data_IF_491800230842
#
_entry.id   IF_491800230842
#
_cell.length_a   1.000
_cell.length_b   1.000
_cell.length_c   1.000
_cell.angle_alpha   90.00
_cell.angle_beta   90.00
_cell.angle_gamma   90.00
#
_symmetry.space_group_name_H-M   'P 1'
#
loop_
_entity.id
_entity.type
_entity.pdbx_description
1 polymer ?
#
# COMPACT_ATOMS: atom_id res chain seq x y z
N UNK A 1 22.62 23.98 42.51
CA UNK A 1 21.26 23.96 43.18
C UNK A 1 20.32 22.75 42.74
N UNK A 2 19.87 21.64 44.23
CA UNK A 2 18.75 20.71 44.27
C UNK A 2 17.58 21.57 43.09
N UNK A 3 17.27 20.63 42.07
CA UNK A 3 16.12 20.49 41.95
C UNK A 3 15.17 19.44 41.91
N UNK A 4 13.76 19.48 42.36
CA UNK A 4 13.13 18.69 42.19
C UNK A 4 12.08 18.03 40.85
N UNK A 5 12.41 17.34 40.52
CA UNK A 5 11.98 16.70 39.27
C UNK A 5 10.20 15.67 39.64
N UNK A 6 9.41 16.62 39.60
CA UNK A 6 7.85 15.73 39.49
C UNK A 6 7.29 15.55 38.27
N UNK A 7 5.91 15.24 38.63
CA UNK A 7 4.70 14.31 37.57
C UNK A 7 4.34 15.68 36.71
N UNK A 8 4.73 15.96 35.60
CA UNK A 8 3.97 17.27 35.07
C UNK A 8 2.11 16.89 35.29
N UNK A 9 1.15 18.01 34.59
CA UNK A 9 -0.04 17.74 34.08
C UNK A 9 0.43 16.52 33.24
N UNK A 10 -0.87 15.49 33.38
CA UNK A 10 -1.42 14.10 33.16
C UNK A 10 -2.83 14.21 32.62
N UNK A 11 -3.51 15.47 32.94
CA UNK A 11 -4.31 15.56 32.53
C UNK A 11 -5.80 15.13 34.16
N UNK A 12 -6.92 14.43 33.39
CA UNK A 12 -7.67 14.11 34.77
C UNK A 12 -7.31 12.69 35.59
N UNK A 13 -6.47 12.52 35.72
CA UNK A 13 -5.92 10.87 35.57
C UNK A 13 -5.23 11.40 37.52
N UNK A 14 -5.56 10.62 38.20
CA UNK A 14 -5.05 10.53 40.08
C UNK A 14 -5.28 9.56 39.98
N UNK A 15 -3.99 9.20 41.06
CA UNK A 15 -3.71 8.01 41.43
C UNK A 15 -2.96 6.83 40.35
N UNK A 16 -2.13 7.25 39.69
CA UNK A 16 -1.71 6.26 38.28
C UNK A 16 -0.55 5.51 38.76
N UNK A 17 0.00 4.31 38.84
CA UNK A 17 0.71 3.54 39.13
C UNK A 17 2.34 3.61 38.58
N UNK A 18 3.48 3.68 39.41
CA UNK A 18 4.34 3.60 38.57
C UNK A 18 4.78 2.20 38.33
N UNK A 19 5.16 1.98 37.23
CA UNK A 19 5.64 0.59 36.85
C UNK A 19 6.86 0.23 36.68
N UNK A 20 7.44 1.42 35.88
CA UNK A 20 9.13 1.50 35.78
C UNK A 20 9.64 2.38 36.31
N UNK A 21 10.96 2.31 36.83
CA UNK A 21 12.02 3.42 37.06
C UNK A 21 13.22 3.26 36.40
N UNK A 22 13.71 4.29 35.45
CA UNK A 22 14.88 3.84 34.34
C UNK A 22 15.71 5.11 34.97
N UNK A 23 15.89 5.34 35.90
CA UNK A 23 17.46 5.95 36.64
C UNK A 23 17.60 5.48 37.93
N UNK A 24 18.67 5.43 38.44
CA UNK A 24 18.86 5.14 39.86
C UNK A 24 20.07 6.17 40.10
N UNK A 25 19.70 6.63 41.86
CA UNK A 25 20.97 7.71 41.94
C UNK A 25 22.22 7.21 41.62
N UNK A 26 23.03 8.78 41.37
CA UNK A 26 24.28 8.98 40.70
C UNK A 26 24.59 8.95 39.56
N UNK A 27 23.22 8.48 38.73
CA UNK A 27 22.94 8.36 37.01
C UNK A 27 23.27 10.23 36.81
N UNK A 28 23.85 10.22 35.78
CA UNK A 28 23.69 11.57 34.71
C UNK A 28 23.00 11.61 34.18
N UNK A 29 21.65 12.35 33.84
CA UNK A 29 20.73 12.36 32.92
C UNK A 29 20.88 13.88 32.10
N UNK A 30 20.33 13.94 30.85
CA UNK A 30 19.56 14.51 30.08
C UNK A 30 18.56 15.37 30.42
N UNK A 31 18.61 16.66 29.68
CA UNK A 31 17.27 16.81 29.73
C UNK A 31 16.33 16.32 28.24
N UNK A 32 15.23 16.05 29.09
CA UNK A 32 14.23 14.72 28.23
C UNK A 32 14.50 13.47 28.51
N UNK A 33 15.46 13.35 29.14
CA UNK A 33 15.51 11.91 29.36
C UNK A 33 14.47 10.90 30.09
N UNK A 34 14.04 9.87 30.17
CA UNK A 34 13.22 9.56 30.83
C UNK A 34 13.32 9.02 32.15
N UNK A 35 12.58 9.29 33.10
CA UNK A 35 12.72 9.06 34.43
C UNK A 35 12.02 8.41 35.00
N UNK A 36 11.04 7.73 35.43
CA UNK A 36 10.05 6.74 35.22
C UNK A 36 9.25 6.57 34.40
N UNK A 37 8.28 5.54 34.32
CA UNK A 37 7.36 5.14 33.55
C UNK A 37 5.96 4.36 34.34
N UNK A 38 4.62 5.69 34.18
CA UNK A 38 3.63 5.19 34.85
C UNK A 38 2.38 4.67 33.79
N UNK A 39 1.49 4.17 34.79
CA UNK A 39 0.65 3.44 33.41
C UNK A 39 -0.62 4.16 34.30
N UNK A 40 -1.71 4.69 33.53
CA UNK A 40 -3.08 5.23 33.69
C UNK A 40 -3.80 3.84 32.66
N UNK A 41 -5.43 4.12 33.28
CA UNK A 41 -6.37 2.79 32.76
C UNK A 41 -6.51 2.66 30.98
N UNK A 42 -5.71 3.67 30.35
CA UNK A 42 -5.51 3.77 28.61
C UNK A 42 -4.28 3.38 27.90
N UNK A 43 -3.03 4.00 29.16
CA UNK A 43 -1.85 4.05 28.34
C UNK A 43 -0.83 3.92 29.76
N UNK A 44 0.33 3.61 29.17
CA UNK A 44 1.78 4.18 29.90
C UNK A 44 2.67 5.29 29.38
N UNK A 45 2.82 6.16 30.06
CA UNK A 45 3.61 7.50 30.13
C UNK A 45 4.64 7.11 30.60
N UNK A 46 5.97 7.52 29.27
CA UNK A 46 7.21 8.23 30.30
C UNK A 46 7.24 9.46 31.07
N UNK A 47 7.31 9.72 31.98
CA UNK A 47 7.86 11.39 32.77
C UNK A 47 9.55 11.34 32.44
N UNK A 48 9.45 12.67 31.39
CA UNK A 48 11.05 13.13 31.09
C UNK A 48 11.31 14.13 32.22
N UNK A 49 13.31 13.97 31.81
CA UNK A 49 13.41 15.24 33.13
C UNK A 49 13.51 16.55 32.51
N UNK A 50 13.08 17.35 33.40
CA UNK A 50 13.04 19.06 32.47
C UNK A 50 14.81 19.81 32.86
N UNK A 51 15.65 18.64 32.69
CA UNK A 51 17.07 19.48 32.95
C UNK A 51 17.89 18.26 32.87
N UNK A 52 19.55 18.20 32.71
CA UNK A 52 20.49 18.18 32.95
C UNK A 52 20.55 17.98 34.38
N UNK A 53 21.17 16.54 34.99
CA UNK A 53 21.96 16.76 35.91
C UNK A 53 22.90 15.31 36.35
N UNK A 54 22.61 15.11 37.73
CA UNK A 54 22.57 14.41 38.55
C UNK A 54 21.64 13.67 39.26
N UNK A 55 21.27 12.51 39.28
CA UNK A 55 19.95 12.10 40.27
C UNK A 55 20.54 11.87 41.73
N UNK A 56 20.22 12.33 42.99
CA UNK A 56 20.81 12.23 43.60
C UNK A 56 20.17 11.06 44.54
N UNK A 57 18.77 11.57 44.34
CA UNK A 57 17.54 11.02 45.43
C UNK A 57 16.56 10.64 44.93
N UNK A 58 15.95 9.45 44.97
CA UNK A 58 14.81 8.89 44.14
C UNK A 58 13.80 8.53 45.04
N UNK A 59 12.41 9.22 45.05
CA UNK A 59 11.21 9.24 45.62
C UNK A 59 10.27 8.54 45.37
N UNK A 60 10.50 7.75 44.29
CA UNK A 60 9.66 6.67 44.16
C UNK A 60 9.95 5.40 43.70
N UNK A 61 8.98 4.53 43.93
CA UNK A 61 9.42 2.68 43.69
C UNK A 61 8.46 2.60 42.17
N UNK A 62 8.40 1.03 41.98
CA UNK A 62 7.46 0.65 41.66
C UNK A 62 6.74 -0.10 42.04
N UNK A 63 5.37 0.03 41.79
CA UNK A 63 4.25 0.23 42.54
C UNK A 63 3.81 0.87 43.04
N UNK A 64 4.44 2.02 43.37
CA UNK A 64 4.21 3.39 43.91
C UNK A 64 2.58 4.25 43.10
N UNK A 65 1.82 5.07 43.92
CA UNK A 65 0.39 5.73 43.05
C UNK A 65 1.05 7.28 43.61
N UNK A 66 1.51 7.89 41.90
CA UNK A 66 2.03 9.42 41.94
C UNK A 66 0.44 9.94 41.15
N UNK A 67 0.84 11.50 41.31
CA UNK A 67 -0.63 12.53 41.12
C UNK A 67 0.21 13.27 40.47
N UNK A 68 -0.38 14.50 39.34
CA UNK A 68 0.10 15.71 39.44
C UNK A 68 1.01 16.38 40.54
N UNK A 69 2.27 16.74 40.32
CA UNK A 69 2.83 17.35 41.08
C UNK A 69 3.94 16.61 42.09
N UNK A 70 3.15 15.33 42.15
CA UNK A 70 4.55 14.18 43.20
C UNK A 70 5.89 14.41 42.43
N UNK A 71 6.57 14.47 43.63
CA UNK A 71 7.85 14.17 43.34
C UNK A 71 8.74 13.44 43.33
N UNK A 72 9.19 12.66 42.08
CA UNK A 72 9.93 11.43 41.51
C UNK A 72 11.03 11.74 42.30
N UNK A 73 11.81 12.57 42.16
CA UNK A 73 13.58 12.41 42.34
C UNK A 73 14.20 14.14 42.51
N UNK A 74 15.17 13.98 43.04
CA UNK A 74 16.03 14.89 43.08
C UNK A 74 17.39 15.47 42.34
N UNK A 75 17.69 15.86 41.15
CA UNK A 75 18.54 16.71 40.34
C UNK A 75 19.77 17.84 40.81
N UNK A 76 20.79 17.05 41.07
CA UNK A 76 21.85 18.49 41.20
C UNK A 76 22.52 18.95 39.67
N UNK A 77 22.03 20.19 39.55
CA UNK A 77 22.68 20.93 38.03
C UNK A 77 23.95 21.11 38.52
N UNK A 78 24.70 19.83 37.66
CA UNK A 78 27.03 20.22 37.24
C UNK A 78 26.35 21.44 35.67
N UNK A 79 27.27 21.96 35.93
CA UNK A 79 27.70 22.98 34.87
C UNK A 79 28.34 22.01 33.95
N UNK A 80 28.40 21.85 33.14
CA UNK A 80 28.49 21.36 31.07
C UNK A 80 29.73 21.21 31.38
N UNK A 81 30.50 20.10 31.35
CA UNK A 81 31.78 19.55 30.90
C UNK A 81 31.55 19.02 29.73
N UNK A 82 32.91 19.85 28.69
CA UNK A 82 33.32 19.68 27.54
C UNK A 82 33.65 18.56 27.17
N UNK A 83 33.53 17.98 25.85
CA UNK A 83 34.02 16.91 24.98
C UNK A 83 35.17 16.61 25.46
N UNK A 84 34.86 15.54 25.07
CA UNK A 84 36.17 14.19 25.19
C UNK A 84 37.01 14.36 23.41
N UNK A 85 38.25 14.47 23.28
CA UNK A 85 39.15 14.59 22.20
C UNK A 85 38.53 13.55 21.21
N UNK A 86 38.76 13.28 19.95
CA UNK A 86 39.14 12.42 19.00
C UNK A 86 40.25 11.82 19.76
N UNK A 87 40.84 10.26 19.29
CA UNK A 87 41.86 10.30 19.56
C UNK A 87 41.91 9.65 17.69
N UNK A 88 43.17 10.03 17.54
CA UNK A 88 43.45 9.60 15.89
C UNK A 88 44.05 8.03 15.52
N UNK A 89 43.35 7.05 15.30
CA UNK A 89 43.75 5.78 14.56
C UNK A 89 44.08 5.92 13.28
N UNK A 90 45.56 5.82 13.03
CA UNK A 90 45.79 5.69 12.15
C UNK A 90 45.41 4.78 11.08
N UNK A 91 45.30 4.39 9.95
CA UNK A 91 45.34 3.43 8.98
C UNK A 91 46.53 3.19 8.04
N UNK A 92 46.59 1.58 7.92
CA UNK A 92 47.72 0.97 7.46
C UNK A 92 46.97 0.78 5.79
N UNK A 93 47.59 1.36 4.94
CA UNK A 93 47.17 0.89 3.37
C UNK A 93 47.56 -0.57 3.01
N UNK A 94 46.69 -0.79 2.41
CA UNK A 94 46.84 -2.31 1.95
C UNK A 94 46.11 -2.23 0.24
N UNK A 95 47.21 -1.97 -0.71
CA UNK A 95 46.86 -1.72 -1.90
C UNK A 95 46.12 -3.31 -2.48
N UNK A 96 45.29 -2.79 -2.97
CA UNK A 96 44.65 -4.11 -3.63
C UNK A 96 44.49 -4.63 -5.44
N UNK A 97 45.22 -4.77 -6.07
CA UNK A 97 45.37 -4.64 -7.53
C UNK A 97 44.05 -5.49 -7.74
N UNK A 98 43.78 -4.58 -8.81
CA UNK A 98 42.43 -5.01 -9.60
C UNK A 98 43.00 -5.74 -11.08
N UNK A 99 42.38 -7.28 -10.96
CA UNK A 99 42.60 -8.37 -12.23
C UNK A 99 41.18 -8.01 -12.65
N UNK A 100 41.21 -7.83 -14.07
CA UNK A 100 40.38 -7.46 -15.19
C UNK A 100 39.66 -9.30 -15.26
N UNK A 101 38.50 -9.22 -15.45
CA UNK A 101 37.62 -10.14 -15.62
C UNK A 101 36.82 -9.80 -17.41
N UNK A 102 36.68 -10.75 -17.55
CA UNK A 102 36.42 -11.18 -19.08
C UNK A 102 34.96 -10.58 -20.21
N UNK A 103 35.27 -9.44 -20.88
CA UNK A 103 33.90 -9.52 -21.32
C UNK A 103 33.67 -10.29 -22.54
N UNK A 104 32.15 -10.66 -22.06
CA UNK A 104 31.10 -11.30 -22.55
C UNK A 104 30.30 -10.28 -23.19
N UNK A 105 29.96 -10.24 -24.38
CA UNK A 105 29.24 -9.73 -25.72
C UNK A 105 27.63 -10.36 -25.53
N UNK A 106 26.80 -9.47 -25.20
CA UNK A 106 25.76 -9.56 -25.18
C UNK A 106 24.88 -8.22 -25.62
N UNK A 107 24.35 -8.93 -27.08
CA UNK A 107 23.75 -7.86 -27.95
C UNK A 107 22.76 -6.97 -26.89
N UNK A 108 22.40 -6.21 -26.10
CA UNK A 108 21.97 -5.11 -25.59
C UNK A 108 21.15 -4.00 -26.70
N UNK A 109 19.85 -4.55 -27.14
CA UNK A 109 19.37 -3.60 -28.01
C UNK A 109 18.70 -2.56 -27.27
N UNK A 110 18.70 -1.27 -28.32
CA UNK A 110 18.34 -0.29 -28.35
C UNK A 110 17.03 0.43 -26.96
N UNK A 111 17.30 0.70 -26.37
CA UNK A 111 16.60 1.75 -25.62
C UNK A 111 16.19 2.93 -26.27
N UNK A 112 15.24 2.77 -26.30
CA UNK A 112 14.18 3.79 -27.51
C UNK A 112 14.36 5.26 -26.36
N UNK A 113 14.96 6.31 -27.08
CA UNK A 113 14.93 7.59 -26.53
C UNK A 113 13.92 8.32 -25.63
N UNK A 114 13.67 8.02 -24.30
CA UNK A 114 12.83 8.51 -23.41
C UNK A 114 12.31 10.37 -23.82
N UNK A 115 11.59 10.46 -24.07
CA UNK A 115 11.49 11.67 -24.56
C UNK A 115 11.14 12.76 -23.45
N UNK A 116 12.09 13.93 -23.19
CA UNK A 116 11.69 14.50 -22.40
C UNK A 116 10.51 14.50 -21.18
N UNK A 117 10.47 14.01 -20.05
CA UNK A 117 9.42 13.48 -19.06
C UNK A 117 9.31 15.09 -18.79
N UNK A 118 7.76 16.00 -18.79
CA UNK A 118 7.40 17.10 -18.38
C UNK A 118 8.65 17.61 -17.13
N UNK A 119 8.49 18.81 -17.82
CA UNK A 119 9.24 19.63 -16.52
C UNK A 119 7.38 20.26 -15.33
N UNK A 120 7.77 20.28 -14.67
CA UNK A 120 6.77 20.34 -13.85
C UNK A 120 6.89 22.10 -13.65
N UNK A 121 5.63 22.81 -14.07
CA UNK A 121 5.57 24.11 -13.70
C UNK A 121 5.62 24.49 -12.42
N UNK A 122 6.58 25.43 -12.34
CA UNK A 122 6.41 25.90 -11.09
C UNK A 122 5.90 26.19 -10.28
N UNK A 123 6.09 25.74 -9.14
CA UNK A 123 5.14 25.65 -7.74
C UNK A 123 5.38 27.32 -7.66
N UNK A 124 4.07 27.70 -6.99
CA UNK A 124 4.58 29.49 -6.26
C UNK A 124 4.88 29.06 -4.69
N UNK A 125 5.55 27.94 -4.64
CA UNK A 125 6.41 27.69 -3.79
C UNK A 125 7.79 26.98 -3.87
N UNK A 126 8.03 26.92 -5.40
CA UNK A 126 9.60 26.90 -6.04
C UNK A 126 10.47 28.20 -6.11
N UNK A 127 11.17 28.89 -4.84
CA UNK A 127 11.84 29.76 -4.89
C UNK A 127 12.82 30.29 -6.17
N UNK A 128 13.29 29.10 -6.45
CA UNK A 128 14.50 28.89 -7.61
C UNK A 128 14.26 28.17 -8.73
N UNK A 129 13.49 28.35 -9.71
CA UNK A 129 13.06 27.13 -10.29
C UNK A 129 14.26 26.88 -11.61
N UNK A 130 15.16 27.72 -11.92
CA UNK A 130 16.18 27.33 -12.39
C UNK A 130 17.37 26.61 -12.20
N UNK A 131 17.20 26.60 -10.20
CA UNK A 131 18.17 25.73 -9.72
C UNK A 131 17.67 23.94 -9.20
N UNK A 132 15.74 24.39 -9.38
CA UNK A 132 15.11 22.97 -9.51
C UNK A 132 15.58 22.55 -10.36
N UNK A 133 15.92 22.90 -11.55
CA UNK A 133 15.74 22.29 -13.22
C UNK A 133 16.94 21.32 -12.93
N UNK A 134 18.25 22.45 -13.11
CA UNK A 134 19.42 21.65 -12.87
C UNK A 134 19.54 20.76 -12.48
N UNK A 135 18.93 20.35 -10.85
CA UNK A 135 19.03 19.52 -10.07
C UNK A 135 18.15 17.91 -11.08
N UNK A 136 17.34 18.25 -11.56
CA UNK A 136 16.37 17.32 -11.97
C UNK A 136 17.04 17.09 -13.65
N UNK A 137 17.58 17.92 -14.55
CA UNK A 137 18.73 17.47 -15.25
C UNK A 137 19.78 16.66 -14.79
N UNK A 138 20.21 17.51 -13.58
CA UNK A 138 21.84 16.26 -13.12
C UNK A 138 21.55 15.08 -12.77
N UNK A 139 20.49 14.62 -12.19
CA UNK A 139 19.64 13.66 -12.45
C UNK A 139 19.40 13.05 -13.39
N UNK A 140 18.63 13.17 -14.32
CA UNK A 140 18.29 12.75 -15.58
C UNK A 140 19.42 12.43 -16.15
N UNK A 141 20.47 13.13 -16.48
CA UNK A 141 22.23 12.96 -17.20
C UNK A 141 22.66 11.42 -17.07
N UNK A 142 22.54 11.45 -15.65
CA UNK A 142 23.00 10.50 -14.62
C UNK A 142 22.39 9.11 -14.93
N UNK A 143 21.10 9.20 -15.51
CA UNK A 143 20.04 8.16 -15.64
C UNK A 143 20.54 7.55 -16.98
N UNK A 144 20.61 8.51 -18.25
CA UNK A 144 20.90 8.34 -19.40
C UNK A 144 22.22 7.36 -19.16
N UNK A 145 23.39 8.39 -19.02
CA UNK A 145 24.66 7.66 -18.89
C UNK A 145 24.81 7.02 -18.43
N UNK A 146 24.96 6.65 -17.09
CA UNK A 146 25.40 6.02 -15.95
C UNK A 146 24.19 4.71 -15.57
N UNK A 147 23.24 4.81 -15.98
CA UNK A 147 22.12 3.67 -15.36
C UNK A 147 21.64 3.96 -14.51
N UNK A 148 20.09 3.22 -13.97
CA UNK A 148 19.36 3.65 -13.03
C UNK A 148 20.11 3.09 -11.66
N UNK A 149 20.78 2.24 -11.36
CA UNK A 149 21.60 1.58 -10.74
C UNK A 149 22.81 2.99 -9.37
N UNK A 150 23.15 3.77 -10.81
CA UNK A 150 23.98 4.93 -10.37
C UNK A 150 23.56 5.94 -9.83
N UNK A 151 22.38 6.19 -10.22
CA UNK A 151 21.11 7.48 -10.09
C UNK A 151 20.83 7.03 -8.91
N UNK A 152 20.25 5.74 -8.35
CA UNK A 152 19.58 5.42 -7.26
C UNK A 152 20.77 5.64 -5.93
N UNK A 153 21.91 5.44 -5.98
CA UNK A 153 23.02 5.34 -5.34
C UNK A 153 23.11 6.73 -5.30
N UNK A 154 23.28 7.40 -5.94
CA UNK A 154 23.21 8.80 -5.70
C UNK A 154 22.24 9.86 -4.97
N UNK A 155 21.07 9.48 -5.19
CA UNK A 155 20.01 9.54 -4.68
C UNK A 155 20.12 9.38 -2.70
N UNK A 156 20.34 7.65 -2.55
CA UNK A 156 20.37 7.93 -1.31
C UNK A 156 21.47 8.58 -0.87
N UNK A 157 22.77 8.48 -1.30
CA UNK A 157 23.62 9.48 -0.89
C UNK A 157 23.37 10.80 -0.36
N UNK A 158 22.37 11.64 -1.40
CA UNK A 158 22.04 13.12 -0.80
C UNK A 158 21.03 12.64 0.05
N UNK A 159 20.00 12.03 0.37
CA UNK A 159 18.94 11.38 1.21
C UNK A 159 19.90 11.34 2.58
N UNK A 160 20.99 10.19 2.48
CA UNK A 160 21.93 10.03 4.05
C UNK A 160 22.08 11.73 4.44
N UNK A 161 22.65 12.64 3.41
CA UNK A 161 23.47 13.87 3.64
C UNK A 161 22.31 14.91 4.30
N UNK A 162 20.95 14.62 4.14
CA UNK A 162 19.67 15.50 4.38
C UNK A 162 19.18 14.86 5.77
N UNK A 163 19.74 13.48 6.35
CA UNK A 163 19.13 12.95 7.71
C UNK A 163 20.19 13.46 8.86
N UNK A 164 21.82 13.78 7.74
CA UNK A 164 22.65 14.48 8.54
C UNK A 164 22.33 15.68 9.34
N UNK A 165 21.94 16.27 8.13
CA UNK A 165 21.82 17.73 8.51
C UNK A 165 20.70 18.41 8.85
N UNK A 166 19.70 17.16 9.30
CA UNK A 166 18.89 17.00 10.39
C UNK A 166 17.52 17.74 9.42
N UNK A 167 17.60 17.54 8.19
CA UNK A 167 16.63 17.82 7.24
C UNK A 167 14.81 16.74 7.81
N UNK A 168 13.72 17.12 7.75
CA UNK A 168 12.47 16.14 7.25
C UNK A 168 12.68 15.93 6.25
N UNK A 169 12.66 15.11 5.93
CA UNK A 169 12.41 14.39 4.67
C UNK A 169 11.02 14.42 4.09
N UNK A 170 10.44 14.62 2.93
CA UNK A 170 9.06 14.34 2.57
C UNK A 170 8.77 12.83 2.89
N UNK A 171 7.62 12.17 2.95
CA UNK A 171 7.26 10.95 2.65
C UNK A 171 7.58 10.45 1.69
N UNK A 172 8.81 9.43 1.16
CA UNK A 172 8.72 9.00 -0.12
C UNK A 172 7.82 8.11 0.05
N UNK A 173 6.84 7.19 0.47
CA UNK A 173 6.31 5.77 0.77
C UNK A 173 5.32 5.51 0.02
N UNK A 174 5.07 6.82 -0.48
CA UNK A 174 3.77 7.25 -1.19
C UNK A 174 3.65 8.24 -2.24
N UNK A 175 3.24 7.76 -3.57
CA UNK A 175 3.88 8.50 -4.58
C UNK A 175 2.15 9.29 -4.87
N UNK A 176 2.93 10.47 -5.75
CA UNK A 176 1.37 10.86 -6.59
C UNK A 176 -0.43 10.35 -6.50
N UNK A 177 -1.40 11.00 -6.15
CA UNK A 177 -2.63 10.01 -6.49
C UNK A 177 -2.79 9.61 -8.05
N UNK A 178 -1.62 9.61 -8.52
CA UNK A 178 -2.01 8.85 -10.16
C UNK A 178 -1.90 7.92 -10.62
N UNK A 179 -1.78 7.19 -11.90
CA UNK A 179 -1.07 5.89 -12.05
C UNK A 179 0.22 5.77 -12.32
N UNK A 180 1.07 4.71 -11.77
CA UNK A 180 2.27 4.70 -11.55
C UNK A 180 3.10 4.28 -12.71
N UNK A 181 2.46 3.83 -13.90
CA UNK A 181 2.97 3.22 -14.97
C UNK A 181 2.43 4.67 -16.17
N UNK A 182 3.03 5.59 -16.38
CA UNK A 182 2.42 6.72 -17.57
C UNK A 182 2.13 6.48 -18.44
N UNK A 183 1.22 6.69 -19.18
CA UNK A 183 0.26 6.02 -20.66
C UNK A 183 1.52 6.24 -21.43
N UNK A 184 2.73 6.74 -21.75
CA UNK A 184 3.82 6.82 -22.65
C UNK A 184 4.66 5.44 -22.38
N UNK A 185 4.80 5.07 -21.60
CA UNK A 185 4.84 3.51 -20.86
C UNK A 185 4.16 2.10 -21.22
N UNK A 186 3.20 2.50 -21.10
CA UNK A 186 1.76 1.77 -20.73
C UNK A 186 2.28 0.28 -22.09
N UNK A 187 1.84 -0.83 -22.09
CA UNK A 187 2.19 -2.16 -22.50
C UNK A 187 0.75 -1.82 -23.39
N UNK A 188 0.50 -1.63 -24.99
CA UNK A 188 -0.64 -2.17 -25.86
C UNK A 188 -1.16 -3.18 -25.37
N UNK A 189 -2.90 -3.48 -24.82
CA UNK A 189 -3.18 -4.64 -24.93
C UNK A 189 -3.76 -5.37 -26.66
N UNK A 190 -3.47 -6.90 -26.54
CA UNK A 190 -2.88 -7.29 -27.75
C UNK A 190 -4.28 -8.05 -28.17
N UNK A 191 -5.54 -7.99 -27.27
CA UNK A 191 -6.88 -8.44 -27.61
C UNK A 191 -7.60 -7.35 -28.64
N UNK A 192 -8.66 -7.71 -28.54
CA UNK A 192 -9.93 -7.02 -29.62
C UNK A 192 -10.79 -6.35 -28.26
N UNK A 193 -10.53 -5.20 -28.05
CA UNK A 193 -10.95 -4.35 -26.78
C UNK A 193 -12.48 -4.34 -26.95
N UNK A 194 -13.39 -4.37 -28.53
CA UNK A 194 -14.69 -4.81 -28.50
C UNK A 194 -15.85 -5.60 -28.36
N UNK A 195 -15.25 -7.06 -28.15
CA UNK A 195 -15.35 -8.19 -28.11
C UNK A 195 -14.83 -8.26 -27.20
N UNK A 196 -13.94 -8.16 -26.29
CA UNK A 196 -13.94 -7.88 -24.58
C UNK A 196 -14.18 -7.20 -23.84
N UNK A 197 -15.08 -5.59 -24.37
CA UNK A 197 -16.16 -4.93 -23.87
C UNK A 197 -17.31 -5.55 -23.60
N UNK A 198 -18.30 -6.25 -25.14
CA UNK A 198 -18.88 -6.91 -24.86
C UNK A 198 -19.05 -8.14 -23.68
N UNK A 199 -17.80 -9.36 -23.96
CA UNK A 199 -18.20 -10.07 -22.94
C UNK A 199 -18.38 -9.94 -21.41
N UNK A 200 -17.27 -9.08 -21.00
CA UNK A 200 -17.09 -7.89 -20.27
C UNK A 200 -19.08 -7.80 -19.65
N UNK A 201 -19.85 -7.04 -20.45
CA UNK A 201 -20.76 -6.93 -20.67
C UNK A 201 -21.68 -7.87 -19.83
N UNK A 202 -21.40 -8.82 -20.68
CA UNK A 202 -22.66 -9.78 -20.91
C UNK A 202 -22.27 -10.57 -19.33
N UNK A 203 -21.09 -10.99 -18.99
CA UNK A 203 -20.49 -11.47 -17.80
C UNK A 203 -21.41 -10.70 -16.33
N UNK A 204 -20.77 -9.24 -16.45
CA UNK A 204 -21.94 -8.68 -15.56
C UNK A 204 -23.30 -8.54 -15.17
N UNK A 205 -23.89 -8.63 -16.59
CA UNK A 205 -25.51 -8.98 -16.40
C UNK A 205 -25.97 -10.07 -15.44
N UNK A 206 -25.03 -11.18 -16.72
CA UNK A 206 -25.54 -12.38 -15.87
C UNK A 206 -25.07 -12.73 -14.39
N UNK A 207 -24.15 -11.77 -14.35
CA UNK A 207 -23.76 -11.90 -12.16
C UNK A 207 -24.60 -11.44 -11.84
N UNK A 208 -25.40 -10.16 -12.09
CA UNK A 208 -26.28 -9.41 -11.69
C UNK A 208 -27.91 -9.97 -11.50
N UNK A 209 -28.13 -10.59 -12.93
CA UNK A 209 -29.70 -11.45 -12.72
C UNK A 209 -29.32 -12.84 -12.06
N UNK A 210 -28.20 -13.52 -12.41
CA UNK A 210 -28.14 -14.21 -10.81
C UNK A 210 -28.46 -13.73 -9.70
N UNK A 211 -27.72 -12.68 -8.90
CA UNK A 211 -27.96 -12.23 -7.45
C UNK A 211 -29.42 -12.09 -7.54
N UNK A 212 -29.98 -11.04 -8.19
CA UNK A 212 -31.11 -10.03 -8.51
C UNK A 212 -32.32 -11.46 -8.80
N UNK A 213 -32.48 -12.50 -9.21
CA UNK A 213 -33.30 -13.92 -9.44
C UNK A 213 -32.90 -14.51 -7.81
N UNK A 214 -31.79 -14.71 -7.55
CA UNK A 214 -32.21 -15.22 -5.76
C UNK A 214 -32.73 -14.39 -4.93
N UNK A 215 -32.59 -12.97 -4.80
CA UNK A 215 -33.27 -12.25 -4.10
C UNK A 215 -34.65 -12.06 -3.98
N UNK A 216 -35.18 -12.29 -5.27
CA UNK A 216 -36.79 -11.96 -5.91
C UNK A 216 -37.19 -13.56 -5.33
N UNK A 217 -36.52 -14.93 -5.30
CA UNK A 217 -37.22 -16.27 -4.39
C UNK A 217 -37.32 -15.62 -3.28
N UNK A 218 -35.97 -15.77 -2.72
CA UNK A 218 -35.74 -15.34 -1.21
C UNK A 218 -35.38 -14.14 -0.88
N UNK A 219 -35.61 -12.77 -0.28
CA UNK A 219 -34.89 -11.67 -0.11
C UNK A 219 -33.71 -11.80 1.35
N UNK A 220 -33.89 -13.06 1.90
CA UNK A 220 -32.70 -13.43 2.71
C UNK A 220 -32.18 -14.16 1.98
N UNK A 221 -31.41 -14.80 1.09
CA UNK A 221 -30.63 -15.26 0.41
C UNK A 221 -29.47 -14.20 0.39
N UNK A 222 -29.82 -12.73 -0.05
CA UNK A 222 -29.13 -11.97 -0.69
C UNK A 222 -28.01 -12.09 -1.34
N UNK A 223 -26.99 -11.90 -1.47
CA UNK A 223 -26.23 -11.54 -2.48
C UNK A 223 -25.15 -10.36 -2.87
N UNK A 224 -23.81 -10.63 -2.93
CA UNK A 224 -22.88 -9.16 -3.24
C UNK A 224 -22.65 -9.15 -4.87
N UNK A 225 -22.70 -7.79 -5.15
CA UNK A 225 -22.93 -7.45 -6.73
C UNK A 225 -21.93 -6.74 -7.08
N UNK A 226 -21.80 -5.94 -5.71
CA UNK A 226 -21.04 -4.29 -5.99
C UNK A 226 -19.22 -5.07 -5.89
N UNK A 227 -19.16 -5.76 -5.24
CA UNK A 227 -17.98 -6.44 -5.30
C UNK A 227 -17.04 -7.05 -6.89
N UNK A 228 -17.78 -8.13 -7.35
CA UNK A 228 -17.81 -7.91 -8.95
C UNK A 228 -17.81 -7.17 -9.72
N UNK A 229 -18.58 -5.91 -9.76
CA UNK A 229 -19.09 -5.25 -10.73
C UNK A 229 -17.71 -4.20 -10.55
N UNK A 230 -17.45 -3.78 -9.31
CA UNK A 230 -16.73 -2.94 -9.36
C UNK A 230 -14.96 -3.55 -9.98
N UNK A 231 -14.81 -4.71 -9.77
CA UNK A 231 -13.53 -5.66 -9.86
C UNK A 231 -13.55 -6.30 -12.17
N UNK A 232 -14.85 -6.64 -12.21
CA UNK A 232 -15.24 -7.16 -13.52
C UNK A 232 -13.84 -6.57 -14.40
N UNK A 233 -13.47 -5.59 -14.24
CA UNK A 233 -11.79 -5.34 -15.78
C UNK A 233 -11.19 -6.24 -15.10
N UNK A 234 -10.53 -6.42 -14.19
CA UNK A 234 -9.63 -6.89 -13.33
C UNK A 234 -9.63 -8.44 -13.56
N UNK A 235 -10.98 -8.71 -13.48
CA UNK A 235 -11.09 -10.27 -13.75
C UNK A 235 -10.69 -10.76 -14.86
N UNK A 236 -11.34 -9.80 -15.98
CA UNK A 236 -11.58 -10.17 -17.34
C UNK A 236 -10.23 -10.30 -18.00
N UNK A 237 -9.56 -9.26 -17.63
CA UNK A 237 -7.98 -8.93 -18.09
C UNK A 237 -7.07 -9.89 -17.14
N UNK A 238 -7.34 -10.31 -16.35
CA UNK A 238 -6.65 -11.34 -15.82
C UNK A 238 -6.56 -12.93 -16.67
N UNK A 239 -8.15 -13.13 -16.48
CA UNK A 239 -8.64 -14.21 -17.40
C UNK A 239 -8.04 -14.54 -19.14
N UNK A 240 -7.74 -13.60 -19.42
CA UNK A 240 -8.08 -13.03 -20.84
C UNK A 240 -6.56 -12.86 -21.19
N UNK A 241 -5.42 -12.37 -20.80
CA UNK A 241 -4.57 -12.13 -20.51
C UNK A 241 -3.06 -12.38 -19.93
N UNK A 242 -3.52 -13.04 -18.56
CA UNK A 242 -2.16 -12.80 -17.38
C UNK A 242 -2.33 -14.12 -17.18
N UNK A 243 -3.19 -15.17 -16.57
CA UNK A 243 -3.72 -16.12 -16.27
C UNK A 243 -3.12 -17.25 -17.02
N UNK A 244 -2.55 -18.10 -16.71
CA UNK A 244 -1.98 -19.86 -17.67
C UNK A 244 -2.73 -20.97 -16.31
N UNK A 245 -3.53 -21.60 -18.11
CA UNK A 245 -3.83 -22.65 -17.29
C UNK A 245 -3.27 -23.58 -17.44
N UNK A 246 -3.47 -24.61 -16.61
CA UNK A 246 -2.65 -25.80 -16.47
C UNK A 246 -2.67 -26.69 -17.94
N UNK A 247 -1.87 -27.11 -18.56
CA UNK A 247 -2.09 -28.67 -19.18
C UNK A 247 -0.60 -29.21 -19.24
N UNK A 248 -0.50 -30.20 -20.25
CA UNK A 248 0.43 -31.06 -19.92
C UNK A 248 2.17 -30.78 -19.52
N UNK A 249 2.50 -29.14 -19.83
CA UNK A 249 3.74 -29.27 -19.60
C UNK A 249 3.46 -27.93 -18.39
N UNK A 250 2.86 -27.41 -18.37
CA UNK A 250 2.65 -26.29 -17.14
C UNK A 250 1.65 -26.67 -16.36
N UNK A 251 1.95 -26.70 -15.04
CA UNK A 251 1.02 -27.09 -13.89
C UNK A 251 -0.37 -25.91 -13.42
N UNK A 252 -0.04 -25.08 -14.39
CA UNK A 252 -1.18 -23.43 -14.11
C UNK A 252 -0.85 -23.02 -13.09
N UNK A 253 -0.97 -21.43 -13.35
CA UNK A 253 -0.90 -20.75 -12.51
C UNK A 253 -2.37 -20.53 -11.45
N UNK A 254 -2.43 -20.01 -10.25
CA UNK A 254 -2.91 -20.18 -8.98
C UNK A 254 -3.73 -19.63 -8.47
N UNK A 255 -4.88 -19.11 -8.27
CA UNK A 255 -5.77 -17.76 -8.22
C UNK A 255 -7.02 -17.82 -7.08
N UNK A 256 -6.59 -17.07 -5.89
CA UNK A 256 -7.16 -16.84 -5.09
C UNK A 256 -8.42 -15.66 -5.07
N UNK A 257 -9.59 -16.10 -5.56
CA UNK A 257 -10.73 -15.24 -6.24
C UNK A 257 -11.29 -14.54 -4.98
N UNK A 258 -11.11 -13.45 -4.58
CA UNK A 258 -12.26 -12.50 -3.49
C UNK A 258 -13.62 -12.98 -3.51
N UNK A 259 -13.57 -13.74 -2.04
CA UNK A 259 -15.38 -14.08 -1.94
C UNK A 259 -16.43 -13.93 -2.69
N UNK A 260 -16.49 -12.72 -2.30
CA UNK A 260 -17.81 -11.63 -2.47
C UNK A 260 -18.01 -11.50 -4.46
N UNK A 261 -16.30 -12.00 -4.89
CA UNK A 261 -16.52 -11.84 -6.41
C UNK A 261 -17.36 -13.41 -7.55
N UNK A 262 -17.41 -14.21 -6.17
CA UNK A 262 -18.11 -15.79 -6.88
C UNK A 262 -18.98 -15.29 -7.82
N UNK A 263 -20.24 -14.51 -7.81
CA UNK A 263 -21.36 -14.44 -8.98
C UNK A 263 -20.52 -14.18 -10.36
N UNK A 264 -19.47 -13.31 -10.23
CA UNK A 264 -19.09 -13.10 -11.44
C UNK A 264 -18.14 -14.65 -12.28
N UNK A 265 -17.38 -15.16 -11.13
CA UNK A 265 -16.74 -16.52 -11.69
C UNK A 265 -17.86 -17.81 -12.62
N UNK A 266 -19.23 -17.43 -11.54
CA UNK A 266 -20.42 -18.41 -12.08
C UNK A 266 -20.62 -17.79 -13.49
N UNK A 267 -21.12 -16.42 -13.91
CA UNK A 267 -21.25 -16.11 -14.70
C UNK A 267 -20.54 -16.09 -16.03
N UNK A 268 -19.17 -15.94 -15.84
CA UNK A 268 -18.13 -16.26 -16.57
C UNK A 268 -18.09 -17.66 -17.02
N UNK A 269 -18.70 -18.86 -16.10
CA UNK A 269 -18.22 -20.30 -16.62
C UNK A 269 -19.22 -20.34 -17.25
N UNK A 270 -20.46 -19.89 -16.93
CA UNK A 270 -22.10 -20.16 -17.77
C UNK A 270 -21.34 -19.63 -18.89
N UNK A 271 -20.73 -18.44 -19.54
CA UNK A 271 -20.57 -18.02 -20.98
C UNK A 271 -19.96 -19.13 -21.81
N UNK A 272 -18.64 -19.68 -20.61
CA UNK A 272 -17.85 -20.78 -21.59
C UNK A 272 -18.64 -22.55 -21.46
N UNK A 273 -19.93 -22.50 -20.91
CA UNK A 273 -20.55 -23.93 -21.09
C UNK A 273 -20.21 -24.66 -20.26
N UNK A 274 -19.74 -24.20 -18.74
CA UNK A 274 -19.00 -25.43 -17.58
C UNK A 274 -20.39 -24.93 -17.03
N UNK A 275 -20.96 -24.00 -16.61
CA UNK A 275 -22.40 -23.88 -16.08
C UNK A 275 -23.83 -23.95 -17.07
N UNK A 276 -24.93 -24.20 -16.85
CA UNK A 276 -26.15 -23.93 -17.30
C UNK A 276 -26.94 -22.99 -16.12
N UNK A 277 -27.97 -22.56 -16.91
CA UNK A 277 -29.13 -22.13 -16.15
C UNK A 277 -29.62 -22.83 -14.87
N UNK A 278 -30.04 -23.86 -14.41
CA UNK A 278 -30.45 -24.58 -13.54
C UNK A 278 -29.36 -24.30 -12.74
N UNK A 279 -27.99 -24.39 -13.29
CA UNK A 279 -26.99 -24.49 -11.68
C UNK A 279 -27.27 -22.99 -11.11
N UNK A 280 -27.23 -21.63 -12.11
CA UNK A 280 -27.24 -20.66 -11.82
C UNK A 280 -28.55 -20.18 -10.47
N UNK A 281 -29.44 -20.81 -10.91
CA UNK A 281 -30.59 -20.62 -10.66
C UNK A 281 -30.85 -21.08 -8.76
N UNK A 282 -29.72 -22.01 -8.73
CA UNK A 282 -29.50 -22.69 -7.21
C UNK A 282 -28.01 -22.02 -6.52
N UNK A 283 -27.84 -20.48 -7.03
CA UNK A 283 -27.28 -20.15 -6.24
C UNK A 283 -27.50 -19.45 -5.00
N UNK A 284 -26.70 -19.53 -4.14
CA UNK A 284 -26.33 -19.84 -2.64
C UNK A 284 -27.40 -20.81 -1.76
N UNK A 285 -27.32 -21.98 -2.49
CA UNK A 285 -28.45 -22.73 -2.51
C UNK A 285 -27.80 -24.24 -2.43
N UNK A 286 -26.72 -24.17 -1.75
CA UNK A 286 -25.19 -25.11 -1.49
C UNK A 286 -25.98 -26.48 -0.71
N UNK A 287 -26.83 -26.01 0.20
CA UNK A 287 -27.36 -27.45 1.09
C UNK A 287 -28.50 -28.26 0.23
N UNK A 288 -28.93 -27.39 -0.79
CA UNK A 288 -29.67 -28.17 -2.04
C UNK A 288 -28.83 -28.65 -2.88
N UNK A 289 -29.04 -30.15 -3.43
CA UNK A 289 -28.22 -31.00 -4.19
C UNK A 289 -28.28 -30.28 -5.74
N UNK A 290 -26.93 -29.98 -5.85
CA UNK A 290 -26.46 -28.97 -7.41
C UNK A 290 -26.38 -27.52 -7.30
N UNK A 291 -26.99 -27.12 -6.29
CA UNK A 291 -26.92 -25.38 -5.63
C UNK A 291 -25.56 -24.87 -5.63
N UNK A 292 -24.65 -24.06 -6.33
CA UNK A 292 -23.51 -22.85 -6.31
C UNK A 292 -23.42 -22.26 -4.90
N UNK A 293 -22.35 -22.99 -4.44
CA UNK A 293 -21.75 -22.34 -3.31
C UNK A 293 -21.89 -20.78 -3.42
N UNK A 294 -22.17 -20.15 -2.01
CA UNK A 294 -22.06 -19.08 -1.41
C UNK A 294 -20.76 -18.31 -2.13
N UNK A 295 -19.78 -18.70 -1.78
CA UNK A 295 -18.35 -18.47 -1.72
C UNK A 295 -16.85 -19.43 -2.29
N UNK A 296 -16.37 -19.57 -3.04
CA UNK A 296 -15.11 -20.28 -3.16
C UNK A 296 -15.15 -21.38 -2.14
N UNK A 297 -15.88 -22.27 -2.34
CA UNK A 297 -16.06 -23.45 -1.58
C UNK A 297 -15.45 -25.40 -1.92
N UNK A 298 -14.15 -25.45 -2.14
CA UNK A 298 -13.54 -26.53 -3.18
C UNK A 298 -14.29 -27.93 -2.34
N UNK A 299 -14.74 -28.03 -1.18
CA UNK A 299 -15.05 -29.21 -0.54
C UNK A 299 -16.85 -29.38 -1.43
N UNK A 300 -17.37 -27.94 -1.38
CA UNK A 300 -18.86 -28.36 -2.14
C UNK A 300 -18.37 -28.80 -3.47
N UNK A 301 -17.91 -27.49 -4.29
CA UNK A 301 -17.40 -27.51 -5.47
C UNK A 301 -16.25 -27.84 -6.13
N UNK A 302 -15.60 -29.27 -5.83
CA UNK A 302 -14.04 -30.07 -5.56
C UNK A 302 -13.61 -29.57 -7.15
N UNK A 303 -14.36 -29.84 -8.46
CA UNK A 303 -13.92 -29.49 -9.89
C UNK A 303 -14.04 -27.83 -10.04
N UNK A 304 -14.66 -26.80 -9.31
CA UNK A 304 -14.84 -25.74 -9.61
C UNK A 304 -13.95 -24.37 -9.19
N UNK A 305 -13.51 -25.29 -7.65
CA UNK A 305 -12.70 -24.16 -6.61
C UNK A 305 -11.83 -24.96 -6.45
N UNK A 306 -10.19 -24.03 -6.46
CA UNK A 306 -9.34 -24.68 -5.91
C UNK A 306 -8.89 -24.19 -4.55
N UNK A 307 -9.60 -23.21 -3.60
CA UNK A 307 -9.11 -22.36 -2.89
C UNK A 307 -10.05 -21.74 -1.88
N UNK A 308 -10.30 -21.63 -0.62
CA UNK A 308 -11.66 -21.51 -0.39
C UNK A 308 -11.33 -19.95 0.55
N UNK A 309 -12.22 -18.71 0.12
CA UNK A 309 -11.82 -17.35 0.12
C UNK A 309 -13.18 -16.71 0.32
N UNK A 310 -13.36 -15.99 1.56
CA UNK A 310 -14.28 -14.87 1.93
C UNK A 310 -14.59 -13.78 2.36
N UNK A 311 -13.82 -13.42 1.54
CA UNK A 311 -13.36 -11.58 2.07
C UNK A 311 -12.81 -11.19 3.52
N UNK A 312 -12.17 -11.99 4.00
CA UNK A 312 -11.62 -11.75 5.38
C UNK A 312 -10.71 -11.93 6.36
N UNK A 313 -9.94 -11.99 5.17
CA UNK A 313 -7.82 -11.70 5.26
C UNK A 313 -7.66 -12.78 5.48
N UNK A 314 -7.88 -14.26 5.48
CA UNK A 314 -7.78 -15.22 5.19
C UNK A 314 -6.87 -15.59 3.73
N UNK A 315 -7.58 -14.91 2.76
CA UNK A 315 -7.14 -15.73 1.20
C UNK A 315 -5.81 -15.01 0.95
N UNK A 316 -5.35 -13.48 1.15
CA UNK A 316 -4.11 -12.79 1.40
C UNK A 316 -2.68 -13.91 2.38
N UNK A 317 -3.27 -14.30 3.18
CA UNK A 317 -2.39 -14.78 4.22
C UNK A 317 -1.58 -16.14 3.58
N UNK A 318 -3.12 -16.75 3.04
CA UNK A 318 -2.84 -18.33 3.23
C UNK A 318 -2.13 -18.22 1.16
N UNK A 319 -2.47 -17.58 0.60
CA UNK A 319 -1.58 -16.98 -0.61
C UNK A 319 0.32 -17.09 -0.68
N UNK A 320 0.22 -15.80 0.73
CA UNK A 320 1.66 -16.52 1.15
C UNK A 320 2.08 -17.19 1.73
N UNK A 321 1.54 -18.33 2.48
CA UNK A 321 2.15 -19.53 2.46
C UNK A 321 1.75 -20.66 1.42
N UNK A 322 1.24 -20.17 0.84
CA UNK A 322 0.77 -21.39 -0.99
C UNK A 322 2.44 -20.54 -1.64
N UNK A 323 2.68 -19.83 -2.01
CA UNK A 323 3.64 -18.98 -2.55
C UNK A 323 5.03 -19.37 -1.62
N UNK A 324 5.23 -19.31 -0.62
CA UNK A 324 6.15 -19.71 0.00
C UNK A 324 6.42 -21.27 -0.09
N UNK A 325 5.27 -22.32 -0.09
CA UNK A 325 5.74 -23.82 0.42
C UNK A 325 6.13 -24.11 -0.86
N UNK A 326 5.21 -23.20 -2.22
CA UNK A 326 5.56 -23.59 -3.76
C UNK A 326 7.37 -23.20 -3.86
N UNK A 327 7.81 -22.38 -3.56
CA UNK A 327 9.09 -21.98 -3.49
C UNK A 327 9.67 -23.32 -2.59
N UNK A 328 9.62 -23.60 -1.33
CA UNK A 328 9.85 -24.55 -0.97
C UNK A 328 10.38 -26.11 -1.77
N UNK A 329 8.72 -26.25 -2.13
CA UNK A 329 9.00 -27.51 -2.84
C UNK A 329 10.10 -27.45 -4.03
N UNK A 330 9.89 -26.56 -5.24
CA UNK A 330 11.03 -25.97 -6.48
C UNK A 330 12.35 -26.34 -5.72
N UNK A 331 12.86 -25.67 -4.70
CA UNK A 331 13.92 -25.40 -3.64
C UNK A 331 14.70 -27.15 -3.27
N UNK A 332 13.73 -27.87 -2.71
CA UNK A 332 13.83 -29.26 -2.64
C UNK A 332 13.78 -30.43 -3.77
N UNK A 333 13.44 -29.60 -4.77
CA UNK A 333 14.02 -30.46 -6.32
C UNK A 333 12.61 -31.43 -6.40
N UNK A 334 11.63 -31.15 -5.69
CA UNK A 334 9.88 -31.97 -5.56
C UNK A 334 9.13 -31.76 -6.42
N UNK A 335 8.98 -30.10 -7.18
CA UNK A 335 8.62 -29.55 -8.23
C UNK A 335 9.16 -28.98 -8.99
N UNK A 336 9.29 -29.25 -10.32
CA UNK A 336 10.04 -28.03 -11.41
C UNK A 336 9.37 -26.65 -11.06
N UNK A 337 10.76 -25.68 -11.48
CA UNK A 337 10.39 -24.26 -11.34
C UNK A 337 9.60 -23.79 -12.67
N UNK A 338 8.72 -23.72 -13.03
CA UNK A 338 7.51 -23.91 -14.51
C UNK A 338 7.63 -22.02 -14.16
N UNK A 339 7.93 -21.17 -13.49
CA UNK A 339 7.76 -20.17 -13.16
C UNK A 339 5.78 -19.45 -12.72
N UNK A 340 5.48 -20.38 -12.24
CA UNK A 340 3.81 -20.50 -11.83
C UNK A 340 3.85 -19.35 -11.03
N UNK A 341 2.46 -18.31 -11.05
CA UNK A 341 2.43 -17.16 -9.99
C UNK A 341 1.21 -17.61 -9.62
N UNK A 342 1.12 -17.12 -8.30
CA UNK A 342 -0.52 -17.04 -7.41
C UNK A 342 -0.76 -16.14 -7.39
N UNK A 343 -1.90 -15.48 -7.87
CA UNK A 343 -2.54 -14.20 -7.75
C UNK A 343 -3.52 -14.28 -6.91
N UNK A 344 -4.16 -13.28 -6.22
CA UNK A 344 -5.05 -12.77 -5.52
C UNK A 344 -5.65 -11.46 -5.29
N UNK A 345 -6.97 -11.86 -5.17
CA UNK A 345 -7.97 -10.38 -5.44
C UNK A 345 -8.47 -10.12 -3.83
N UNK A 346 -8.40 -9.09 -3.46
CA UNK A 346 -8.56 -8.71 -2.27
C UNK A 346 -8.97 -7.41 -2.62
N UNK A 347 -10.12 -6.99 -1.37
CA UNK A 347 -10.69 -5.36 -1.28
C UNK A 347 -10.10 -4.86 -0.32
N UNK A 348 -9.91 -3.34 -0.86
CA UNK A 348 -9.81 -2.43 0.74
C UNK A 348 -10.15 -2.61 1.71
N UNK A 349 -10.89 -2.60 1.79
CA UNK A 349 -12.03 -3.28 3.28
C UNK A 349 -11.27 -4.60 4.06
N UNK A 350 -10.88 -5.66 3.00
CA UNK A 350 -10.09 -7.01 3.69
C UNK A 350 -8.80 -6.39 4.54
N UNK A 351 -8.14 -5.68 3.59
CA UNK A 351 -6.66 -4.88 3.99
C UNK A 351 -6.99 -4.47 5.66
N UNK A 352 -8.01 -3.96 6.10
CA UNK A 352 -8.27 -3.73 7.55
C UNK A 352 -8.02 -5.32 8.56
N UNK A 353 -8.45 -6.21 7.90
CA UNK A 353 -7.96 -7.36 8.88
C UNK A 353 -6.73 -7.81 9.20
N UNK A 354 -6.50 -7.92 10.23
CA UNK A 354 -5.26 -7.98 10.40
C UNK A 354 -4.29 -9.42 9.79
N UNK A 355 -5.07 -10.56 9.63
CA UNK A 355 -4.32 -11.46 8.70
C UNK A 355 -4.18 -10.75 7.48
N UNK A 356 -4.95 -10.15 6.75
CA UNK A 356 -4.30 -9.43 5.61
C UNK A 356 -2.78 -9.04 5.33
N UNK A 357 -2.42 -8.01 6.00
CA UNK A 357 -1.61 -7.24 6.17
C UNK A 357 -0.58 -8.02 7.67
N UNK A 358 -1.15 -9.08 8.45
CA UNK A 358 -0.14 -9.90 9.52
C UNK A 358 1.12 -10.82 8.42
N UNK A 359 1.22 -10.79 7.12
CA UNK A 359 2.73 -11.82 6.44
C UNK A 359 3.01 -11.13 5.61
N UNK A 360 2.79 -9.82 5.04
CA UNK A 360 3.07 -9.13 4.24
C UNK A 360 4.92 -8.70 4.14
N UNK A 361 5.13 -8.85 5.39
CA UNK A 361 6.63 -8.08 5.46
C UNK A 361 7.86 -9.94 5.53
N UNK A 362 6.72 -10.43 5.78
CA UNK A 362 7.30 -11.97 5.65
C UNK A 362 7.26 -12.72 4.01
N UNK A 363 6.63 -12.24 3.06
CA UNK A 363 6.50 -12.54 1.60
C UNK A 363 7.66 -11.48 0.91
N UNK A 364 7.91 -10.52 1.21
CA UNK A 364 9.06 -9.53 1.28
C UNK A 364 10.59 -10.11 0.95
N UNK A 365 10.49 -10.46 2.66
CA UNK A 365 11.69 -10.72 3.28
C UNK A 365 12.59 -12.82 2.93
N UNK A 366 11.17 -13.40 2.16
CA UNK A 366 11.29 -14.39 1.74
C UNK A 366 11.92 -13.85 -0.15
N UNK A 367 11.46 -12.99 -0.63
CA UNK A 367 11.69 -12.76 -2.01
C UNK A 367 10.52 -13.24 -2.42
N UNK A 368 9.10 -13.49 -2.34
CA UNK A 368 8.73 -14.48 -2.93
C UNK A 368 7.85 -13.44 -4.12
N UNK A 369 8.61 -13.39 -5.15
CA UNK A 369 8.67 -12.66 -6.40
C UNK A 369 7.32 -13.84 -7.13
N UNK A 370 6.80 -15.09 -7.27
CA UNK A 370 5.68 -15.86 -7.49
C UNK A 370 4.34 -15.09 -7.05
N UNK A 371 4.59 -14.00 -6.10
CA UNK A 371 3.21 -13.94 -5.37
C UNK A 371 2.64 -12.56 -6.30
N UNK A 372 1.73 -12.30 -6.60
CA UNK A 372 0.50 -10.70 -6.87
C UNK A 372 -0.67 -10.92 -6.28
N UNK A 373 -0.46 -9.75 -5.64
CA UNK A 373 -1.81 -8.90 -4.74
C UNK A 373 -2.18 -8.17 -5.60
N UNK A 374 -3.60 -8.26 -6.10
CA UNK A 374 -4.79 -7.74 -6.25
C UNK A 374 -5.67 -6.70 -5.92
N UNK A 375 -5.65 -5.27 -5.34
CA UNK A 375 -6.43 -5.18 -4.73
C UNK A 375 -7.03 -4.15 -5.75
N UNK A 376 -8.72 -4.64 -5.20
CA UNK A 376 -9.79 -3.41 -5.94
C UNK A 376 -10.15 -2.09 -4.75
N UNK A 377 -9.81 -1.42 -5.07
CA UNK A 377 -9.89 -0.44 -4.22
C UNK A 377 -11.31 0.54 -4.51
N UNK A 378 -12.52 0.18 -4.41
CA UNK A 378 -14.23 0.83 -4.44
C UNK A 378 -14.43 1.27 -3.86
N UNK A 379 -13.24 1.63 -2.70
CA UNK A 379 -13.69 2.63 -1.53
C UNK A 379 -14.98 2.64 -0.66
N UNK A 380 -15.21 1.12 -0.40
CA UNK A 380 -16.74 0.86 -0.33
C UNK A 380 -16.40 -0.41 1.01
N UNK A 381 -17.20 -0.07 2.15
CA UNK A 381 -17.65 -1.06 2.99
C UNK A 381 -19.25 -1.33 2.98
N UNK A 382 -19.91 -2.53 3.65
CA UNK A 382 -21.05 -2.53 3.47
C UNK A 382 -21.78 -1.72 4.59
N UNK A 383 -20.96 -1.06 5.21
CA UNK A 383 -21.39 -0.24 6.06
C UNK A 383 -21.29 1.45 5.92
N UNK A 384 -20.44 2.00 4.74
CA UNK A 384 -20.02 2.99 4.23
C UNK A 384 -18.51 3.26 3.59
N UNK A 385 -17.94 4.33 4.08
CA UNK A 385 -16.40 4.13 3.31
C UNK A 385 -15.67 3.94 4.17
N UNK A 386 -14.28 2.71 2.99
CA UNK A 386 -13.27 2.25 4.09
C UNK A 386 -12.52 3.77 4.74
N UNK A 387 -12.12 4.50 4.48
CA UNK A 387 -11.87 5.45 4.82
C UNK A 387 -12.72 6.84 4.83
N UNK A 388 -12.94 7.55 5.46
CA UNK A 388 -13.95 8.80 5.51
C UNK A 388 -12.93 9.97 4.71
N UNK A 389 -12.06 10.37 6.02
CA UNK A 389 -10.66 11.55 5.68
C UNK A 389 -9.66 10.99 5.69
N UNK A 390 -9.40 9.72 4.99
CA UNK A 390 -8.18 9.16 4.75
C UNK A 390 -8.59 8.92 3.37
N UNK A 391 -7.35 8.43 2.94
CA UNK A 391 -7.01 7.53 1.53
C UNK A 391 -6.37 6.38 1.11
N UNK A 392 -7.53 5.37 1.20
CA UNK A 392 -6.81 3.96 1.74
C UNK A 392 -5.97 3.48 0.60
N UNK A 393 -5.61 3.71 -0.73
CA UNK A 393 -5.16 3.67 -1.91
C UNK A 393 -3.67 3.65 -1.43
N UNK A 394 -3.23 5.08 -0.66
CA UNK A 394 -1.94 5.93 0.13
C UNK A 394 -1.54 5.00 1.06
N UNK A 395 -2.08 4.91 1.93
CA UNK A 395 -1.95 4.09 3.00
C UNK A 395 -1.44 2.54 2.88
N UNK A 396 -2.28 2.03 1.70
CA UNK A 396 -1.74 0.32 1.47
C UNK A 396 -0.36 0.68 0.82
N UNK A 397 -0.49 1.26 -0.15
CA UNK A 397 0.88 2.27 -0.92
C UNK A 397 2.20 1.70 0.44
N UNK A 398 1.99 2.95 0.94
CA UNK A 398 2.91 3.31 2.23
C UNK A 398 3.25 1.99 3.15
N UNK A 399 1.84 1.40 3.13
CA UNK A 399 2.57 -0.65 3.82
C UNK A 399 2.95 -1.55 3.00
N UNK A 400 2.74 -1.72 1.90
CA UNK A 400 3.38 -2.20 0.91
C UNK A 400 4.79 -2.23 0.58
N UNK A 401 4.92 -0.70 0.17
CA UNK A 401 6.62 -0.30 -0.09
C UNK A 401 7.16 -0.15 1.37
N UNK A 402 6.66 0.03 2.21
CA UNK A 402 7.53 0.04 3.43
C UNK A 402 7.72 -1.69 3.75
N UNK A 403 7.28 -2.37 3.82
CA UNK A 403 7.42 -3.79 3.55
C UNK A 403 8.51 -4.64 2.45
N UNK A 404 8.92 -4.07 1.70
CA UNK A 404 9.46 -3.74 0.71
C UNK A 404 8.64 -4.35 -0.59
N UNK A 405 7.61 -4.55 -1.21
CA UNK A 405 6.64 -4.13 -2.33
C UNK A 405 7.12 -3.99 -3.24
N UNK A 406 6.53 -4.19 -4.43
CA UNK A 406 6.74 -3.23 -5.68
C UNK A 406 5.47 -3.32 -5.96
N UNK A 407 4.73 -1.78 -5.68
CA UNK A 407 3.80 -1.87 -6.06
C UNK A 407 3.09 -0.62 -7.00
N UNK A 408 2.32 -1.02 -8.00
CA UNK A 408 1.43 -0.53 -8.85
C UNK A 408 0.12 -0.17 -8.84
N UNK A 409 -0.33 1.20 -9.01
CA UNK A 409 -1.32 1.73 -8.60
C UNK A 409 -1.50 2.03 -10.17
N UNK A 410 -3.16 1.41 -10.26
CA UNK A 410 -4.09 1.90 -11.94
C UNK A 410 -5.46 2.63 -11.18
N UNK A 411 -5.29 3.88 -10.78
CA UNK A 411 -6.15 4.92 -10.72
C UNK A 411 -7.22 5.16 -11.73
N UNK A 412 -6.64 5.88 -12.82
CA UNK A 412 -7.21 6.96 -13.52
C UNK A 412 -7.22 5.83 -14.91
N UNK A 413 -8.46 5.48 -15.94
CA UNK A 413 -9.00 5.05 -16.99
C UNK A 413 -8.13 6.17 -17.68
N UNK A 414 -8.52 6.29 -19.59
CA UNK A 414 -7.91 6.68 -20.48
C UNK A 414 -8.26 8.19 -20.76
N UNK A 415 -9.73 8.13 -20.44
CA UNK A 415 -10.62 9.68 -20.02
C UNK A 415 -9.56 10.00 -19.47
N UNK A 416 -8.94 10.03 -18.60
CA UNK A 416 -8.52 11.09 -17.92
C UNK A 416 -6.87 11.94 -18.07
N UNK A 417 -6.30 10.70 -19.09
CA UNK A 417 -4.82 10.87 -19.55
C UNK A 417 -5.10 11.76 -20.49
N UNK A 418 -6.06 12.01 -21.05
CA UNK A 418 -6.42 13.45 -22.04
C UNK A 418 -6.39 14.73 -21.06
N UNK A 419 -7.26 14.78 -20.08
CA UNK A 419 -7.24 15.68 -18.68
C UNK A 419 -5.81 16.18 -18.52
N UNK A 420 -4.90 15.07 -17.24
CA UNK A 420 -4.01 15.25 -17.18
C UNK A 420 -2.56 15.72 -18.33
N UNK A 421 -2.70 15.32 -19.30
CA UNK A 421 -1.76 15.77 -20.43
C UNK A 421 -2.25 17.44 -20.79
N UNK A 422 -3.54 18.00 -20.90
CA UNK A 422 -3.82 19.48 -21.02
C UNK A 422 -3.51 20.43 -19.83
N UNK A 423 -3.44 19.52 -19.12
CA UNK A 423 -3.01 20.13 -17.44
C UNK A 423 -1.41 20.68 -17.35
N UNK A 424 -1.26 22.06 -17.78
CA UNK A 424 0.05 22.37 -17.69
C UNK A 424 0.74 22.96 -16.40
N UNK A 425 0.10 23.12 -15.29
CA UNK A 425 -0.11 23.54 -14.12
C UNK A 425 0.26 22.95 -13.04
N UNK A 426 -0.43 21.59 -13.68
CA UNK A 426 0.12 20.62 -12.24
C UNK A 426 -1.33 20.05 -11.30
N UNK A 427 -1.73 21.41 -11.55
CA UNK A 427 -3.14 21.58 -10.55
C UNK A 427 -4.53 20.36 -10.91
N UNK A 428 -4.69 19.48 -11.46
CA UNK A 428 -4.99 18.16 -11.74
C UNK A 428 -4.81 17.26 -11.24
N UNK A 429 -3.46 17.26 -10.75
CA UNK A 429 -2.87 16.09 -9.82
C UNK A 429 -2.70 16.70 -8.70
N UNK A 430 -2.50 17.69 -8.35
CA UNK A 430 -2.69 18.29 -6.96
C UNK A 430 -4.02 18.48 -6.32
N UNK A 431 -5.07 18.65 -7.17
CA UNK A 431 -6.39 18.74 -6.72
C UNK A 431 -6.97 16.47 -6.44
N UNK A 432 -6.29 15.64 -7.15
CA UNK A 432 -6.36 14.19 -7.01
C UNK A 432 -5.85 14.24 -5.83
N UNK A 433 -4.91 14.57 -5.43
CA UNK A 433 -3.82 14.71 -4.00
C UNK A 433 -4.55 15.05 -2.77
N UNK A 434 -5.06 16.44 -3.05
CA UNK A 434 -6.37 17.17 -2.42
C UNK A 434 -7.35 16.08 -1.41
N UNK A 435 -8.28 15.38 -2.41
CA UNK A 435 -9.78 14.75 -2.38
C UNK A 435 -9.04 13.53 -1.27
N UNK A 436 -10.08 13.43 -0.62
CA UNK A 436 -10.21 12.17 0.41
C UNK A 436 -11.03 11.03 -0.13
N UNK A 437 -11.07 9.86 0.51
CA UNK A 437 -12.10 8.49 -0.27
C UNK A 437 -13.33 9.29 -0.27
N UNK A 438 -14.25 9.65 1.05
CA UNK A 438 -15.23 10.33 0.95
C UNK A 438 -15.83 10.97 0.14
N UNK A 439 -15.24 12.02 -0.34
CA UNK A 439 -15.45 13.19 -1.90
C UNK A 439 -15.62 11.98 -2.70
N UNK A 440 -14.42 11.26 -3.46
CA UNK A 440 -14.56 10.15 -4.42
C UNK A 440 -15.48 9.86 -4.56
N UNK A 441 -16.27 9.03 -3.28
CA UNK A 441 -17.72 8.15 -3.24
C UNK A 441 -18.72 9.42 -3.85
N UNK A 442 -18.39 10.54 -3.33
CA UNK A 442 -19.43 11.24 -3.74
C UNK A 442 -19.52 12.33 -4.55
N UNK A 443 -18.52 12.33 -5.78
CA UNK A 443 -17.90 12.15 -6.94
C UNK A 443 -19.18 11.13 -7.98
N UNK A 444 -18.39 9.94 -7.05
CA UNK A 444 -19.02 9.14 -8.23
C UNK A 444 -21.06 8.62 -8.23
N UNK A 445 -21.20 9.36 -7.12
CA UNK A 445 -22.64 9.16 -6.67
C UNK A 445 -23.63 10.41 -7.22
N UNK A 446 -23.27 11.30 -7.46
CA UNK A 446 -23.65 12.60 -7.90
C UNK A 446 -23.77 13.33 -9.04
N UNK A 447 -23.08 12.75 -10.07
CA UNK A 447 -22.99 12.96 -11.14
C UNK A 447 -21.98 14.08 -11.24
N UNK A 448 -22.12 14.01 -13.05
CA UNK A 448 -20.98 15.05 -13.51
C UNK A 448 -21.33 16.54 -13.31
N UNK A 449 -22.68 16.88 -13.14
CA UNK A 449 -22.45 18.61 -12.54
C UNK A 449 -21.85 19.02 -11.30
N UNK A 450 -21.79 17.97 -10.53
CA UNK A 450 -21.48 17.62 -9.17
C UNK A 450 -20.30 17.70 -8.96
N UNK A 451 -19.46 16.95 -9.57
CA UNK A 451 -17.88 16.73 -9.90
C UNK A 451 -17.43 17.93 -11.12
N UNK A 452 -18.05 18.79 -11.76
CA UNK A 452 -17.65 20.20 -12.71
C UNK A 452 -17.18 21.16 -11.46
N UNK A 453 -18.78 21.12 -10.51
CA UNK A 453 -18.99 21.93 -9.31
C UNK A 453 -17.41 21.84 -8.21
N UNK A 454 -17.60 20.82 -7.72
CA UNK A 454 -16.78 20.29 -6.34
C UNK A 454 -15.63 20.35 -6.47
N UNK A 455 -15.10 19.71 -7.53
CA UNK A 455 -13.80 18.85 -8.50
C UNK A 455 -13.23 19.69 -8.78
N UNK A 456 -13.58 20.06 -9.97
CA UNK A 456 -12.59 21.08 -10.95
C UNK A 456 -12.80 22.62 -10.49
N UNK A 457 -14.17 22.64 -10.27
CA UNK A 457 -14.43 24.28 -9.71
C UNK A 457 -13.21 24.45 -8.60
N UNK A 458 -13.24 23.74 -7.47
CA UNK A 458 -12.05 24.23 -6.76
C UNK A 458 -10.67 25.16 -7.42
N UNK A 459 -10.86 25.18 -7.83
CA UNK A 459 -9.61 25.81 -8.93
C UNK A 459 -10.00 26.90 -10.28
N UNK A 460 -9.80 27.84 -10.80
CA UNK A 460 -10.78 28.17 -11.86
C UNK A 460 -10.04 27.78 -13.45
N UNK A 461 -8.73 27.72 -13.26
CA UNK A 461 -7.93 26.83 -14.57
C UNK A 461 -8.43 25.32 -14.94
N UNK A 462 -8.88 24.58 -13.59
CA UNK A 462 -9.15 23.35 -13.95
C UNK A 462 -11.03 23.59 -14.47
N UNK A 463 -11.79 24.58 -13.90
CA UNK A 463 -13.09 24.73 -14.38
C UNK A 463 -13.03 24.75 -15.88
N UNK A 464 -12.01 26.05 -16.23
CA UNK A 464 -12.06 26.00 -17.86
C UNK A 464 -11.33 24.75 -18.41
N UNK A 465 -10.68 23.77 -18.08
CA UNK A 465 -10.37 22.98 -18.39
C UNK A 465 -10.87 21.80 -19.09
N UNK A 466 -12.58 21.56 -18.42
CA UNK A 466 -13.48 20.58 -18.74
C UNK A 466 -14.75 21.62 -19.39
N UNK A 467 -14.79 23.03 -19.25
CA UNK A 467 -15.47 23.92 -19.95
C UNK A 467 -16.07 23.57 -21.43
N UNK A 468 -16.16 22.87 -22.04
CA UNK A 468 -16.31 22.28 -23.19
C UNK A 468 -17.32 20.98 -23.04
N UNK A 469 -17.03 20.29 -22.12
CA UNK A 469 -17.22 18.80 -21.60
C UNK A 469 -18.42 18.74 -20.87
N UNK A 470 -19.51 17.73 -21.85
CA UNK A 470 -20.80 17.65 -21.06
C UNK A 470 -20.61 16.98 -19.59
N UNK A 471 -21.91 17.42 -19.10
CA UNK A 471 -21.69 16.43 -17.86
C UNK A 471 -22.28 15.25 -17.73
#
# INVERSE_FOLDING_TARGET
MAQNISVPDIGDFKDVEVIEVLVKPGDQINKNDPIVTIESDKSSVEIPSPAAGEIKDLKVKIGDKVSEGSVLATIENGQAASTPKQEKIEKPKKEIQVQEKPKTNGEVNPVKQVKKVFAEPASKDDIDPVETNEWIDSLNSVIENDGSSRASYLLNKVIDQAYKSGLVLPDTRTTPYINTIPPEAETKSTGDQNIEKKLRAYIRWNAAAMVVKANKKSPELGGHIGTFASAATLYDVGMNHFWRAKNNKFGGDLIYFQGHSAPGMYARAFLEGRLNASQLDGFRQEVNKGGLSSYPHPWLMPNFWQFPTVSMGLGPIMAIYQARFLKYLINRGLVKDEGRKIWVFLGDGEMDEPESLGAIGLAAREKLDNLIFVINCNLQRLDGPVRGNGKIIQELEGSFRGSGWNVIKVIWGTYWDQLLAKDKTGLLIKRMNECVDGEYQAFKAKGGSYVREKFFGRYPELKELVSSMTD
#
